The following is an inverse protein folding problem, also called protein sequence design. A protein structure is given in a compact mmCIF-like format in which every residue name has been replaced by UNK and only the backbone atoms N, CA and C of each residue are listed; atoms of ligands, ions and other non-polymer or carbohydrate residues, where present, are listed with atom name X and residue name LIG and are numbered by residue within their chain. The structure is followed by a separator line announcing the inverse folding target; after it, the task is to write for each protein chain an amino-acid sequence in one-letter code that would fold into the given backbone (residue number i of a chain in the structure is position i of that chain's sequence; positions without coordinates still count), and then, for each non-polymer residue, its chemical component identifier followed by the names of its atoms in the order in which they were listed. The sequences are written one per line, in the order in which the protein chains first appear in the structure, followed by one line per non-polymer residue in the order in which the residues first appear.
data_IF_684162360402
#
_entry.id   IF_684162360402
#
_cell.length_a   1.000
_cell.length_b   1.000
_cell.length_c   1.000
_cell.angle_alpha   90.00
_cell.angle_beta   90.00
_cell.angle_gamma   90.00
#
_symmetry.space_group_name_H-M   'P 1'
#
loop_
_entity.id
_entity.type
_entity.pdbx_description
1 polymer ?
#
# COMPACT_ATOMS: atom_id res chain seq x y z
N UNK A 1 -0.10 -8.11 -5.94
CA UNK A 1 0.20 -7.32 -5.02
C UNK A 1 1.79 -7.20 -4.60
N UNK A 2 1.76 -8.71 -4.06
CA UNK A 2 2.92 -9.49 -3.73
C UNK A 2 4.10 -9.91 -5.16
N UNK A 3 3.68 -10.11 -5.89
CA UNK A 3 3.85 -10.27 -7.25
C UNK A 3 4.84 -9.03 -8.08
N UNK A 4 4.18 -8.29 -7.87
CA UNK A 4 4.90 -6.92 -8.22
C UNK A 4 5.40 -5.78 -7.52
N UNK A 5 5.18 -6.01 -6.57
CA UNK A 5 5.79 -4.90 -5.63
C UNK A 5 7.28 -5.42 -5.02
N UNK A 6 8.20 -4.51 -4.56
CA UNK A 6 9.86 -4.96 -4.41
C UNK A 6 9.58 -5.12 -2.65
N UNK A 7 8.44 -4.55 -2.07
CA UNK A 7 8.36 -4.84 -0.51
C UNK A 7 7.28 -5.28 0.10
N UNK A 8 5.55 -5.40 -0.24
CA UNK A 8 4.74 -6.06 -0.27
C UNK A 8 5.11 -7.50 -0.86
N UNK A 9 5.09 -8.30 0.11
CA UNK A 9 4.74 -9.83 -0.25
C UNK A 9 3.39 -10.67 0.04
N UNK A 10 2.65 -9.77 -0.28
CA UNK A 10 1.27 -10.56 0.18
C UNK A 10 -0.03 -9.82 1.33
N UNK A 11 -0.75 -10.73 1.42
CA UNK A 11 -1.92 -10.12 2.28
C UNK A 11 -3.14 -11.23 2.61
N UNK A 12 -3.64 -11.63 3.64
CA UNK A 12 -5.22 -12.30 4.07
C UNK A 12 -5.74 -11.52 4.48
N UNK A 13 -7.09 -11.50 4.02
CA UNK A 13 -8.16 -11.21 4.47
C UNK A 13 -8.37 -11.45 6.36
N UNK A 14 -8.74 -10.50 7.04
CA UNK A 14 -8.91 -10.58 8.53
C UNK A 14 -10.46 -10.15 8.97
N UNK A 15 -10.99 -10.35 9.71
CA UNK A 15 -12.21 -9.95 10.54
C UNK A 15 -13.62 -10.46 9.49
N UNK A 16 -13.36 -11.45 8.75
CA UNK A 16 -14.71 -11.98 8.06
C UNK A 16 -14.62 -11.78 7.13
N UNK A 17 -13.52 -10.85 6.91
CA UNK A 17 -13.86 -10.32 5.29
C UNK A 17 -13.45 -11.48 4.72
N UNK A 18 -14.00 -11.58 3.22
CA UNK A 18 -13.63 -12.75 1.97
C UNK A 18 -13.32 -12.39 0.73
N UNK A 19 -13.45 -10.84 0.87
CA UNK A 19 -13.15 -10.09 -0.90
C UNK A 19 -12.95 -8.45 -0.26
N UNK A 20 -12.45 -7.92 -1.15
CA UNK A 20 -12.47 -6.39 -1.29
C UNK A 20 -14.03 -5.82 -1.02
N UNK A 21 -14.13 -5.03 -0.16
CA UNK A 21 -15.62 -4.75 0.12
C UNK A 21 -14.69 -2.56 0.65
N UNK A 22 -15.59 -1.91 0.91
CA UNK A 22 -15.47 -0.90 2.01
C UNK A 22 -15.32 -1.18 3.11
N UNK A 23 -14.21 -0.99 3.97
CA UNK A 23 -14.25 -1.30 5.50
C UNK A 23 -13.72 -2.52 5.82
N UNK A 24 -13.52 -3.68 4.61
CA UNK A 24 -12.89 -4.65 5.06
C UNK A 24 -11.46 -4.28 4.93
N UNK A 25 -10.97 -5.50 6.10
CA UNK A 25 -9.36 -5.12 7.08
C UNK A 25 -8.70 -6.37 6.36
N UNK A 26 -7.20 -6.34 5.75
CA UNK A 26 -6.41 -6.78 5.16
C UNK A 26 -5.49 -6.87 6.15
N UNK A 27 -4.53 -8.14 6.72
CA UNK A 27 -3.23 -7.82 6.34
C UNK A 27 -2.11 -8.14 6.17
N UNK A 28 -1.49 -7.04 5.71
CA UNK A 28 -0.02 -7.59 4.49
C UNK A 28 0.75 -7.59 5.13
N UNK A 29 1.56 -8.26 4.25
CA UNK A 29 2.96 -8.79 4.68
C UNK A 29 3.83 -8.38 3.98
N UNK A 30 4.96 -7.68 4.52
CA UNK A 30 6.13 -6.49 4.41
C UNK A 30 7.80 -7.24 4.45
N UNK A 31 8.44 -7.12 3.10
CA UNK A 31 10.07 -7.18 3.71
C UNK A 31 10.96 -6.59 3.26
N UNK A 32 11.73 -6.26 3.72
CA UNK A 32 12.99 -5.33 3.09
C UNK A 32 14.05 -6.54 3.55
N UNK A 33 15.24 -6.23 2.91
CA UNK A 33 15.96 -7.24 3.12
C UNK A 33 16.99 -7.51 4.50
N UNK A 34 16.24 -6.53 5.31
CA UNK A 34 16.82 -6.56 6.97
C UNK A 34 15.62 -6.83 7.82
N UNK A 35 14.32 -6.49 7.59
CA UNK A 35 13.43 -6.66 8.18
C UNK A 35 11.80 -7.09 7.59
N UNK A 36 11.28 -7.97 8.26
CA UNK A 36 9.59 -8.26 7.72
C UNK A 36 8.92 -7.88 8.84
N UNK A 37 7.61 -7.57 8.41
CA UNK A 37 6.48 -7.21 9.06
C UNK A 37 5.07 -7.01 8.70
N UNK A 38 4.25 -6.77 9.45
CA UNK A 38 3.21 -7.13 9.08
C UNK A 38 2.15 -5.71 9.08
N UNK A 39 1.16 -5.45 7.88
CA UNK A 39 0.43 -4.35 8.64
C UNK A 39 -1.05 -4.35 8.47
N UNK A 40 -1.84 -3.97 9.37
CA UNK A 40 -3.37 -3.86 9.10
C UNK A 40 -3.67 -2.76 8.39
N UNK A 41 -4.73 -2.86 7.22
CA UNK A 41 -4.89 -1.97 6.43
C UNK A 41 -6.10 -2.01 6.18
N UNK A 42 -6.89 -0.99 6.05
CA UNK A 42 -8.40 -1.11 6.09
C UNK A 42 -9.29 -0.45 4.57
N UNK A 43 -9.60 -0.94 3.81
CA UNK A 43 -10.11 -0.33 2.31
C UNK A 43 -10.91 0.54 2.46
N UNK A 44 -10.72 1.94 1.74
CA UNK A 44 -11.45 2.69 2.10
C UNK A 44 -12.28 3.01 0.96
N UNK A 45 -12.04 2.55 -0.35
CA UNK A 45 -12.40 2.57 -1.42
C UNK A 45 -12.00 1.28 -2.48
N UNK A 46 -13.02 0.70 -3.14
CA UNK A 46 -13.39 -0.44 -3.62
C UNK A 46 -14.40 -0.04 -5.24
N UNK A 47 -14.12 0.82 -6.33
CA UNK A 47 -14.99 0.69 -7.73
C UNK A 47 -14.06 0.33 -8.33
N UNK A 48 -14.34 -0.93 -8.95
CA UNK A 48 -13.79 -1.73 -9.95
C UNK A 48 -14.44 -1.02 -11.35
N UNK A 49 -13.51 -1.01 -12.31
CA UNK A 49 -12.14 -1.48 -12.30
C UNK A 49 -11.60 0.18 -12.19
N UNK A 50 -12.06 1.29 -11.47
CA UNK A 50 -11.92 2.49 -11.33
C UNK A 50 -10.76 2.90 -10.35
N UNK A 51 -11.03 2.83 -9.11
CA UNK A 51 -10.31 3.25 -8.00
C UNK A 51 -9.95 2.17 -6.70
N UNK A 52 -8.92 1.91 -6.33
CA UNK A 52 -8.79 1.17 -4.65
C UNK A 52 -7.97 1.67 -4.28
N UNK A 53 -8.20 2.31 -2.88
CA UNK A 53 -7.45 2.87 -1.99
C UNK A 53 -7.92 1.91 -0.49
N UNK A 54 -6.79 1.36 0.25
CA UNK A 54 -6.51 1.63 1.29
C UNK A 54 -5.77 2.02 2.36
N UNK A 55 -6.25 2.19 3.54
CA UNK A 55 -5.78 2.82 4.40
C UNK A 55 -4.89 2.60 5.72
N UNK A 56 -3.93 3.01 6.27
CA UNK A 56 -3.00 2.32 6.90
C UNK A 56 -3.37 2.90 8.72
N UNK A 57 -3.09 1.87 9.73
CA UNK A 57 -3.45 2.64 11.09
C UNK A 57 -2.55 2.31 12.05
N UNK A 58 -2.28 2.71 12.97
CA UNK A 58 -1.30 2.44 14.20
C UNK A 58 -2.39 2.74 15.45
N UNK A 59 -2.73 1.74 16.12
CA UNK A 59 -3.65 2.00 17.58
C UNK A 59 -4.78 3.51 17.30
N UNK A 60 -5.17 2.53 15.94
CA UNK A 60 -6.43 3.34 15.92
C UNK A 60 -6.07 5.20 15.04
N UNK A 61 -5.33 5.21 15.13
CA UNK A 61 -4.77 6.54 14.04
C UNK A 61 -4.15 6.12 13.08
N UNK A 62 -4.73 7.03 12.05
CA UNK A 62 -4.45 7.14 10.70
C UNK A 62 -3.23 7.85 10.22
N UNK A 63 -2.62 7.00 9.37
CA UNK A 63 -1.06 7.53 9.47
C UNK A 63 -0.73 7.71 7.83
N UNK A 64 -1.13 6.90 6.69
CA UNK A 64 -1.17 7.22 5.14
C UNK A 64 -2.08 6.04 4.64
N UNK A 65 -2.41 6.61 3.74
CA UNK A 65 -3.30 5.88 1.96
C UNK A 65 -2.27 5.60 1.09
N UNK A 66 -3.02 4.26 0.14
CA UNK A 66 -2.17 3.82 -0.47
C UNK A 66 -3.33 3.86 -1.65
N UNK A 67 -3.30 4.36 -2.71
CA UNK A 67 -4.27 4.62 -3.80
C UNK A 67 -3.90 4.12 -5.15
N UNK A 68 -4.70 3.55 -5.74
CA UNK A 68 -4.61 3.41 -7.01
C UNK A 68 -5.84 3.87 -8.10
N UNK A 69 -5.65 4.61 -8.86
CA UNK A 69 -6.25 5.56 -9.40
C UNK A 69 -6.28 4.70 -11.28
N UNK A 70 -7.16 4.05 -11.70
CA UNK A 70 -6.86 3.31 -13.13
C UNK A 70 -8.25 3.76 -13.82
N UNK A 71 -7.55 4.79 -15.18
CA UNK A 71 -8.77 5.17 -16.30
C UNK A 71 -8.52 4.25 -17.30
N UNK A 72 -9.27 3.56 -17.62
CA UNK A 72 -9.54 2.76 -18.51
C UNK A 72 -9.33 3.60 -19.81
N UNK A 73 -8.92 2.89 -21.05
CA UNK A 73 -8.87 3.12 -22.13
C UNK A 73 -9.22 2.23 -23.39
N UNK A 74 -9.07 2.31 -24.90
CA UNK A 74 -9.55 0.97 -25.71
C UNK A 74 -8.35 -0.03 -25.79
N UNK A 75 -7.44 0.34 -25.46
CA UNK A 75 -6.19 -0.36 -25.35
C UNK A 75 -5.49 -0.90 -24.26
N UNK A 76 -5.73 0.03 -22.67
CA UNK A 76 -5.51 -0.94 -21.67
C UNK A 76 -5.91 0.18 -20.78
N UNK A 77 -5.38 0.68 -19.74
CA UNK A 77 -5.85 1.43 -18.98
C UNK A 77 -4.39 2.74 -18.70
N UNK A 78 -4.76 3.88 -18.06
CA UNK A 78 -3.62 4.39 -17.18
C UNK A 78 -3.67 3.97 -15.33
N UNK A 79 -3.00 3.86 -14.85
CA UNK A 79 -2.67 3.88 -13.58
C UNK A 79 -1.82 4.47 -12.68
N UNK A 80 -2.20 5.24 -12.06
CA UNK A 80 -1.54 6.28 -10.95
C UNK A 80 -1.93 5.44 -9.90
N UNK A 81 -0.79 5.50 -9.30
CA UNK A 81 -0.21 4.98 -7.52
C UNK A 81 0.71 6.04 -6.61
N UNK A 82 -0.49 6.11 -5.76
CA UNK A 82 -0.42 7.50 -4.87
C UNK A 82 0.12 6.75 -3.60
N UNK A 83 1.01 7.30 -2.90
CA UNK A 83 0.69 7.19 -1.18
C UNK A 83 0.93 8.54 -0.73
N UNK A 84 -0.24 8.52 0.39
CA UNK A 84 -0.63 10.14 1.38
C UNK A 84 -0.01 9.79 2.37
N UNK A 85 0.75 10.52 2.98
CA UNK A 85 0.62 10.47 4.36
C UNK A 85 -0.40 11.52 4.79
N UNK A 86 -0.89 11.13 6.14
CA UNK A 86 -1.68 11.64 6.87
C UNK A 86 -1.02 12.95 7.75
N UNK A 87 -1.75 14.00 8.64
CA UNK A 87 -1.33 14.58 9.08
C UNK A 87 -0.03 14.21 10.38
N UNK A 88 -0.59 13.12 11.12
CA UNK A 88 -0.38 12.47 12.09
C UNK A 88 1.14 11.71 11.81
N UNK A 89 1.39 11.34 10.54
CA UNK A 89 3.00 10.43 9.91
C UNK A 89 3.98 11.36 10.24
N UNK A 90 4.11 12.64 10.06
CA UNK A 90 4.75 13.39 10.63
C UNK A 90 5.81 13.35 12.10
N UNK A 91 4.40 12.86 12.78
CA UNK A 91 4.60 12.21 14.47
C UNK A 91 5.56 10.83 14.51
N UNK A 92 4.74 10.41 13.66
CA UNK A 92 5.83 8.79 13.55
C UNK A 92 6.60 8.72 13.13
N UNK A 93 7.08 9.53 12.46
CA UNK A 93 8.82 9.13 11.47
C UNK A 93 9.60 10.09 12.66
N UNK A 94 8.81 10.85 12.84
CA UNK A 94 9.91 11.93 14.17
C UNK A 94 10.05 10.70 15.35
N UNK A 95 9.13 10.05 15.74
CA UNK A 95 9.33 9.05 17.31
C UNK A 95 10.12 7.60 16.07
N UNK A 96 10.34 7.61 15.08
CA UNK A 96 11.50 6.70 14.45
C UNK A 96 10.41 4.79 14.58
N UNK A 97 9.31 5.31 14.92
CA UNK A 97 8.78 4.11 14.82
C UNK A 97 8.37 3.19 13.73
N UNK A 98 8.42 3.91 12.52
CA UNK A 98 8.23 3.46 11.28
C UNK A 98 9.70 2.97 10.39
N UNK A 99 10.94 3.72 10.97
CA UNK A 99 12.01 3.24 10.79
C UNK A 99 12.66 1.40 11.68
N UNK A 100 12.10 1.65 13.23
CA UNK A 100 12.23 0.11 13.72
C UNK A 100 11.73 -0.69 13.29
N UNK A 101 10.38 -0.96 12.55
CA UNK A 101 9.52 -1.69 11.82
C UNK A 101 10.23 -2.10 10.45
N UNK A 102 10.12 -1.22 9.89
CA UNK A 102 11.16 -1.48 8.23
C UNK A 102 12.25 -1.47 8.19
N UNK A 103 12.66 -0.84 8.62
CA UNK A 103 14.36 -0.95 8.53
C UNK A 103 14.49 0.42 7.51
N UNK A 104 13.88 0.98 7.27
CA UNK A 104 13.80 2.28 6.30
C UNK A 104 13.28 3.70 7.10
N UNK A 105 14.84 4.64 7.34
CA UNK A 105 14.61 5.89 7.97
C UNK A 105 13.92 6.81 7.29
N UNK A 106 13.33 6.78 5.84
CA UNK A 106 12.92 7.48 5.40
C UNK A 106 11.91 7.25 4.17
N UNK A 107 10.55 6.84 4.87
CA UNK A 107 9.53 6.29 4.01
C UNK A 107 8.92 7.25 2.61
N UNK A 108 8.61 8.02 2.47
CA UNK A 108 8.41 9.01 1.46
C UNK A 108 9.42 8.93 0.01
N UNK A 109 10.69 8.93 -0.15
CA UNK A 109 11.24 8.47 -0.83
C UNK A 109 11.91 7.21 -1.11
N UNK A 110 11.24 6.46 0.25
CA UNK A 110 11.39 4.85 -0.23
C UNK A 110 10.33 4.16 -1.21
N UNK A 111 8.81 4.78 -0.91
CA UNK A 111 7.54 4.51 -1.13
C UNK A 111 7.64 4.92 -2.83
N UNK A 112 7.89 6.41 -2.96
CA UNK A 112 7.86 6.72 -4.38
C UNK A 112 8.90 5.66 -5.22
N UNK A 113 10.19 4.97 -5.08
CA UNK A 113 10.66 4.36 -5.75
C UNK A 113 9.89 2.82 -5.55
N UNK A 114 9.96 2.37 -4.58
CA UNK A 114 9.18 1.34 -4.84
C UNK A 114 7.76 1.25 -5.50
N UNK A 115 7.04 2.16 -5.87
CA UNK A 115 5.89 2.45 -6.56
C UNK A 115 5.79 2.49 -7.54
N UNK A 116 7.17 3.07 -8.39
CA UNK A 116 8.17 3.30 -9.73
C UNK A 116 8.18 2.01 -9.93
N UNK A 117 9.16 0.84 -9.11
CA UNK A 117 8.98 -0.73 -9.54
C UNK A 117 7.62 -1.34 -9.35
N UNK A 118 6.62 -1.39 -8.67
CA UNK A 118 5.59 -1.87 -9.04
C UNK A 118 4.78 -1.26 -10.01
N UNK A 119 4.90 -0.32 -10.63
CA UNK A 119 4.29 0.63 -11.79
C UNK A 119 4.88 -0.26 -12.85
N UNK A 120 6.44 -0.48 -12.99
CA UNK A 120 7.17 -0.71 -14.12
C UNK A 120 6.24 -2.88 -14.66
N UNK A 121 6.52 -3.53 -13.09
CA UNK A 121 6.22 -4.60 -12.82
C UNK A 121 4.46 -5.15 -13.43
N UNK A 122 3.79 -4.25 -13.36
CA UNK A 122 2.51 -4.32 -13.89
C UNK A 122 2.74 -4.22 -15.06
N UNK A 123 3.48 -3.33 -16.10
CA UNK A 123 3.45 -3.03 -17.07
C UNK A 123 3.83 -4.22 -17.81
N UNK A 124 4.64 -4.97 -17.50
CA UNK A 124 5.73 -6.09 -17.61
C UNK A 124 4.55 -7.62 -17.39
N UNK A 125 3.54 -7.31 -16.58
CA UNK A 125 2.88 -8.50 -16.45
C UNK A 125 1.72 -8.73 -17.13
N UNK A 126 1.15 -7.60 -17.99
CA UNK A 126 -0.02 -7.32 -19.19
C UNK A 126 0.81 -7.76 -20.48
N UNK A 127 2.11 -8.35 -20.71
CA UNK A 127 2.49 -8.43 -21.41
C UNK A 127 2.67 -10.08 -22.00
#
# INVERSE_FOLDING_TARGET
MGEWSPEATGGEWIEGAAAAAVGAQFKGTNKTATHNWESIVTVDVCDAPRKFSFSLHAAGTHLCDWVYEIEPSTTGCQVTHAWVASPQWAGFEEAGIGEKISGVPKRAPHNLRSMEITLDNLIKAVK
#
